data_IF_541101583413
#
_entry.id   IF_541101583413
#
_cell.length_a   1.000
_cell.length_b   1.000
_cell.length_c   1.000
_cell.angle_alpha   90.00
_cell.angle_beta   90.00
_cell.angle_gamma   90.00
#
_symmetry.space_group_name_H-M   'P 1'
#
loop_
_entity.id
_entity.type
_entity.pdbx_description
1 polymer ?
#
# COMPACT_ATOMS: atom_id res chain seq x y z
N UNK A 1 -10.94 13.16 41.02
CA UNK A 1 -11.39 11.95 40.14
C UNK A 1 -12.04 12.27 39.77
N UNK A 2 -12.63 11.91 38.59
CA UNK A 2 -13.59 11.51 37.59
C UNK A 2 -14.41 13.00 37.77
N UNK A 3 -14.94 13.29 36.28
CA UNK A 3 -15.14 12.50 34.40
C UNK A 3 -14.91 13.28 33.73
N UNK A 4 -14.09 12.90 32.18
CA UNK A 4 -13.92 13.45 31.15
C UNK A 4 -15.11 13.36 30.68
N UNK A 5 -15.47 14.30 29.73
CA UNK A 5 -16.36 13.99 28.88
C UNK A 5 -16.54 13.24 27.67
N UNK A 6 -17.92 12.80 27.37
CA UNK A 6 -18.16 12.34 26.28
C UNK A 6 -18.50 13.51 25.10
N UNK A 7 -17.36 12.95 24.18
CA UNK A 7 -17.69 14.11 23.06
C UNK A 7 -17.31 13.05 21.82
N UNK A 8 -19.08 12.46 21.44
CA UNK A 8 -19.32 11.92 20.13
C UNK A 8 -18.06 11.85 18.82
N UNK A 9 -17.68 10.32 18.79
CA UNK A 9 -16.82 9.98 17.93
C UNK A 9 -17.63 10.31 16.31
N UNK A 10 -17.15 11.34 15.97
CA UNK A 10 -17.72 11.79 14.50
C UNK A 10 -17.69 10.14 13.38
N UNK A 11 -17.78 9.94 12.17
CA UNK A 11 -17.72 8.94 11.55
C UNK A 11 -16.59 9.43 11.15
N UNK A 12 -15.42 8.15 11.29
CA UNK A 12 -14.03 8.13 10.30
C UNK A 12 -14.51 8.12 8.45
N UNK A 13 -14.27 9.14 8.04
CA UNK A 13 -14.97 9.05 6.25
C UNK A 13 -13.81 7.39 5.92
N UNK A 14 -14.43 6.26 5.64
CA UNK A 14 -13.77 4.94 5.83
C UNK A 14 -13.02 5.44 4.44
N UNK A 15 -12.17 6.43 3.65
CA UNK A 15 -11.46 6.53 2.52
C UNK A 15 -9.63 5.81 3.06
N UNK A 16 -10.04 4.60 3.12
CA UNK A 16 -8.83 3.36 2.91
C UNK A 16 -9.26 2.46 2.78
N UNK A 17 -10.53 1.98 2.79
CA UNK A 17 -11.07 0.14 2.69
C UNK A 17 -11.50 0.39 1.41
N UNK A 18 -10.53 -0.25 0.38
CA UNK A 18 -10.53 -1.23 -0.50
C UNK A 18 -9.04 -2.29 -0.41
N UNK A 19 -9.02 -2.94 -0.05
CA UNK A 19 -7.71 -4.35 0.04
C UNK A 19 -6.52 -4.09 -0.37
N UNK A 20 -5.99 -2.44 0.27
CA UNK A 20 -4.71 -2.18 0.57
C UNK A 20 -4.01 -1.73 1.80
N UNK A 21 -3.09 -1.44 1.71
CA UNK A 21 -2.82 -0.83 3.75
C UNK A 21 -3.19 0.83 3.71
N UNK A 22 -3.62 1.03 5.12
CA UNK A 22 -4.40 2.27 5.04
C UNK A 22 -3.51 3.15 5.01
N UNK A 23 -3.69 4.34 3.89
CA UNK A 23 -2.78 5.26 4.11
C UNK A 23 -3.70 6.45 3.43
N UNK A 24 -3.98 7.27 3.75
CA UNK A 24 -4.39 9.02 4.11
C UNK A 24 -4.24 9.76 3.01
N UNK A 25 -3.86 9.03 1.83
CA UNK A 25 -2.91 9.77 0.59
C UNK A 25 -4.36 9.84 -0.46
N UNK A 26 -4.16 11.12 -1.47
CA UNK A 26 -4.98 10.86 -2.17
C UNK A 26 -4.49 11.97 -3.50
N UNK A 27 -4.21 11.32 -4.72
CA UNK A 27 -4.77 9.84 -5.05
C UNK A 27 -4.00 8.73 -4.68
N UNK A 28 -3.95 7.33 -4.67
CA UNK A 28 -3.45 6.21 -4.04
C UNK A 28 -4.26 5.66 -4.79
N UNK A 29 -2.77 4.11 -5.32
CA UNK A 29 -3.61 2.81 -5.83
C UNK A 29 -3.23 2.12 -4.55
N UNK A 30 -4.15 1.13 -4.00
CA UNK A 30 -4.61 0.35 -3.21
C UNK A 30 -4.79 -1.03 -3.94
N UNK A 31 -3.71 -2.34 -3.41
CA UNK A 31 -3.76 -3.51 -3.95
C UNK A 31 -3.48 -4.69 -2.36
N UNK A 32 -4.60 -5.66 -2.87
CA UNK A 32 -3.89 -6.88 -1.84
C UNK A 32 -3.22 -7.96 -3.40
N UNK A 33 -1.73 -8.35 -2.84
CA UNK A 33 -1.18 -9.27 -3.83
C UNK A 33 -1.10 -10.38 -3.11
N UNK A 34 -1.21 -11.73 -3.62
CA UNK A 34 -0.96 -12.87 -3.67
C UNK A 34 0.39 -13.15 -3.53
N UNK A 35 0.77 -14.11 -2.28
CA UNK A 35 2.24 -14.34 -2.08
C UNK A 35 1.85 -16.05 -2.00
N UNK A 36 3.11 -16.42 -2.93
CA UNK A 36 3.87 -17.92 -2.79
C UNK A 36 5.25 -18.18 -2.81
N UNK A 37 5.51 -18.49 -1.70
CA UNK A 37 6.33 -18.48 -1.45
C UNK A 37 7.20 -17.13 -1.33
N UNK A 38 8.14 -16.73 -1.96
CA UNK A 38 8.72 -15.29 -2.24
C UNK A 38 8.12 -14.69 -3.56
N UNK A 39 7.19 -15.52 -4.24
CA UNK A 39 6.59 -14.27 -5.63
C UNK A 39 5.94 -13.92 -5.34
N UNK A 40 5.11 -12.88 -5.95
CA UNK A 40 3.91 -12.07 -5.45
C UNK A 40 2.97 -11.52 -6.46
N UNK A 41 1.81 -11.92 -6.84
CA UNK A 41 0.69 -12.29 -8.06
C UNK A 41 0.02 -10.97 -7.49
N UNK A 42 -0.36 -10.05 -9.14
CA UNK A 42 -0.96 -9.18 -8.68
C UNK A 42 -2.48 -9.82 -9.38
N UNK A 43 -3.86 -9.32 -8.75
CA UNK A 43 -5.08 -9.22 -9.34
C UNK A 43 -5.72 -8.19 -8.93
N UNK A 44 -5.97 -7.60 -10.61
CA UNK A 44 -7.12 -6.65 -10.70
C UNK A 44 -8.60 -6.37 -9.61
N UNK A 45 -8.87 -7.71 -9.60
CA UNK A 45 -10.21 -7.71 -8.39
C UNK A 45 -9.81 -7.52 -7.78
N UNK A 46 -8.61 -7.40 -7.27
CA UNK A 46 -8.43 -7.13 -5.63
C UNK A 46 -7.30 -5.64 -5.50
N UNK A 47 -7.61 -4.72 -6.68
CA UNK A 47 -7.18 -3.77 -6.64
C UNK A 47 -7.76 -2.19 -6.82
N UNK A 48 -7.51 -1.28 -6.24
CA UNK A 48 -8.81 0.01 -6.13
C UNK A 48 -8.04 1.12 -6.38
N UNK A 49 -8.04 1.64 -6.77
CA UNK A 49 -8.14 3.35 -6.96
C UNK A 49 -8.65 4.53 -6.09
N UNK A 50 -8.37 5.38 -5.14
CA UNK A 50 -8.71 6.23 -4.49
C UNK A 50 -8.48 7.37 -4.68
N UNK A 51 -9.43 8.51 -5.79
CA UNK A 51 -8.96 9.59 -6.20
C UNK A 51 -8.77 10.02 -7.23
N UNK A 52 -8.15 10.64 -8.04
CA UNK A 52 -7.95 10.70 -9.61
C UNK A 52 -6.67 10.82 -9.95
N UNK A 53 -5.41 10.14 -10.41
CA UNK A 53 -4.38 10.31 -10.39
C UNK A 53 -4.15 11.03 -12.09
N UNK A 54 -3.39 12.00 -12.01
CA UNK A 54 -2.89 12.71 -13.42
C UNK A 54 -2.19 11.70 -14.58
N UNK A 55 -2.33 11.88 -15.96
CA UNK A 55 -1.45 11.15 -17.04
C UNK A 55 -0.13 11.15 -16.60
N UNK A 56 0.70 11.97 -15.83
CA UNK A 56 1.74 11.49 -15.74
C UNK A 56 2.50 10.32 -14.85
N UNK A 57 1.02 10.66 -13.54
CA UNK A 57 1.46 9.55 -12.70
C UNK A 57 1.07 8.58 -13.14
N UNK A 58 -0.28 7.93 -13.83
CA UNK A 58 -0.22 7.15 -14.46
C UNK A 58 0.92 6.53 -15.18
N UNK A 59 1.03 7.14 -16.24
CA UNK A 59 2.50 6.66 -16.70
C UNK A 59 3.92 6.43 -15.82
N UNK A 60 4.03 6.96 -15.15
CA UNK A 60 4.76 6.77 -13.70
C UNK A 60 4.40 5.19 -12.98
N UNK A 61 3.55 5.36 -12.97
CA UNK A 61 3.01 3.77 -12.69
C UNK A 61 3.02 2.47 -13.20
N UNK A 62 2.73 2.60 -14.40
CA UNK A 62 2.94 1.74 -15.46
C UNK A 62 4.13 1.10 -15.48
N UNK A 63 5.00 2.05 -15.34
CA UNK A 63 7.01 2.02 -15.10
C UNK A 63 7.22 1.28 -13.95
N UNK A 64 7.25 1.81 -13.30
CA UNK A 64 7.38 1.97 -11.85
C UNK A 64 6.56 0.49 -10.79
N UNK A 65 5.09 -0.17 -11.70
CA UNK A 65 5.01 -1.12 -10.84
C UNK A 65 5.62 -2.65 -10.61
N UNK A 66 5.79 -3.15 -12.08
CA UNK A 66 6.81 -4.13 -12.81
C UNK A 66 7.67 -3.85 -11.79
N UNK A 67 8.51 -3.14 -11.22
CA UNK A 67 10.19 -2.47 -10.41
C UNK A 67 9.54 -3.22 -8.97
N UNK A 68 8.67 -2.26 -8.52
CA UNK A 68 8.16 -2.68 -7.41
C UNK A 68 7.62 -3.89 -6.80
N UNK A 69 6.90 -4.47 -7.88
CA UNK A 69 6.35 -6.54 -7.48
C UNK A 69 8.08 -6.81 -7.61
N UNK A 70 8.90 -6.64 -8.32
CA UNK A 70 10.06 -7.70 -8.69
C UNK A 70 10.73 -7.35 -6.72
N UNK A 71 11.24 -5.75 -6.70
CA UNK A 71 11.81 -5.67 -5.08
C UNK A 71 10.80 -5.75 -3.92
N UNK A 72 10.05 -6.17 -4.24
CA UNK A 72 8.84 -7.02 -3.26
C UNK A 72 9.46 -8.52 -3.02
N UNK A 73 9.22 -8.86 -3.91
CA UNK A 73 9.77 -10.73 -4.38
C UNK A 73 11.30 -10.51 -3.67
N UNK A 74 11.95 -9.53 -3.65
CA UNK A 74 13.57 -9.77 -3.28
C UNK A 74 13.45 -9.73 -1.56
N UNK A 75 13.06 -8.53 -1.28
CA UNK A 75 12.77 -8.59 0.12
C UNK A 75 11.76 -9.52 1.11
N UNK A 76 11.09 -10.15 0.47
CA UNK A 76 10.41 -11.65 1.10
C UNK A 76 11.00 -12.64 0.66
N UNK A 77 12.11 -12.83 -0.16
CA UNK A 77 13.18 -13.51 -0.12
C UNK A 77 14.76 -13.53 0.74
N UNK A 78 14.54 -11.48 0.83
CA UNK A 78 15.75 -11.50 1.37
C UNK A 78 15.32 -11.51 3.30
N UNK A 79 14.08 -11.80 3.30
CA UNK A 79 13.32 -12.00 4.90
C UNK A 79 13.09 -10.06 5.42
N UNK A 80 13.30 -9.68 4.76
CA UNK A 80 12.78 -8.07 5.30
C UNK A 80 11.52 -7.54 5.66
N UNK A 81 10.66 -8.20 3.90
CA UNK A 81 9.30 -8.95 4.30
C UNK A 81 8.68 -10.24 4.84
N UNK A 82 8.12 -10.35 5.93
CA UNK A 82 7.85 -11.50 6.28
C UNK A 82 6.63 -11.93 6.47
N UNK A 83 6.50 -12.78 5.94
CA UNK A 83 4.39 -12.96 5.84
C UNK A 83 4.35 -13.55 7.42
N UNK A 84 5.13 -13.81 8.37
CA UNK A 84 4.45 -14.00 9.67
C UNK A 84 4.76 -12.50 10.63
N UNK A 85 5.36 -11.47 10.51
CA UNK A 85 5.22 -10.29 10.77
C UNK A 85 5.12 -8.97 10.06
N UNK A 86 3.95 -8.40 11.08
CA UNK A 86 3.51 -7.17 10.78
C UNK A 86 5.06 -5.92 10.49
N UNK A 87 5.26 -5.73 9.00
CA UNK A 87 6.59 -4.88 9.29
C UNK A 87 6.39 -3.63 7.41
N UNK A 88 5.49 -2.56 7.90
CA UNK A 88 5.66 -1.67 6.41
C UNK A 88 6.81 -1.41 6.03
N UNK A 89 7.32 -1.61 4.78
CA UNK A 89 8.37 -1.23 3.77
C UNK A 89 7.77 -0.02 3.24
N UNK A 90 8.82 1.00 3.18
CA UNK A 90 8.48 1.81 2.08
C UNK A 90 9.56 1.62 0.91
N UNK A 91 9.19 1.74 -0.43
CA UNK A 91 9.80 1.89 -1.52
C UNK A 91 9.26 3.18 -2.67
N UNK A 92 10.72 3.69 -3.30
CA UNK A 92 10.67 5.04 -4.33
C UNK A 92 11.06 4.58 -5.47
N UNK A 93 10.19 4.57 -6.22
CA UNK A 93 10.64 4.24 -7.78
C UNK A 93 9.29 5.44 -8.46
N UNK A 94 10.19 5.64 -9.78
CA UNK A 94 9.86 6.97 -10.49
C UNK A 94 8.41 8.17 -9.94
N UNK A 95 9.06 8.89 -8.68
CA UNK A 95 8.09 9.83 -7.94
C UNK A 95 7.08 9.05 -7.58
N UNK A 96 7.20 8.10 -7.30
CA UNK A 96 6.11 7.36 -6.40
C UNK A 96 6.07 6.51 -4.95
N UNK A 97 5.57 6.92 -4.36
CA UNK A 97 6.06 6.09 -3.04
C UNK A 97 5.41 4.72 -2.79
N UNK A 98 5.64 3.68 -2.31
CA UNK A 98 4.79 2.58 -2.35
C UNK A 98 5.16 1.91 -0.77
N UNK A 99 4.10 1.56 0.19
CA UNK A 99 4.28 1.34 1.26
C UNK A 99 3.62 -0.08 0.89
N UNK A 100 4.27 -0.76 1.63
CA UNK A 100 3.74 -2.62 1.72
C UNK A 100 3.94 -3.11 2.87
N UNK A 101 3.26 -4.28 3.17
CA UNK A 101 3.02 -4.62 3.99
C UNK A 101 2.40 -6.27 4.11
N UNK A 102 2.96 -7.18 4.71
CA UNK A 102 1.95 -8.67 4.88
C UNK A 102 0.70 -8.57 5.43
N UNK A 103 1.23 -7.44 6.30
CA UNK A 103 0.38 -7.81 8.08
C UNK A 103 0.46 -9.39 8.72
N UNK A 104 0.93 -10.02 8.73
CA UNK A 104 1.45 -11.48 9.36
C UNK A 104 0.23 -12.12 8.48
N UNK A 105 -0.35 -12.19 7.38
CA UNK A 105 -1.19 -12.96 6.69
C UNK A 105 -1.15 -14.48 6.41
N UNK A 106 0.77 -13.94 6.25
CA UNK A 106 0.73 -16.00 5.32
C UNK A 106 0.88 -16.12 4.08
N UNK A 107 0.15 -14.95 3.43
CA UNK A 107 -0.15 -15.31 2.28
C UNK A 107 -0.76 -13.91 1.50
N UNK A 108 -0.60 -13.01 1.80
CA UNK A 108 -1.10 -11.70 1.12
C UNK A 108 -0.04 -10.50 1.52
N UNK A 109 0.62 -9.49 0.64
CA UNK A 109 0.46 -8.70 0.70
C UNK A 109 -0.50 -7.57 -0.08
N UNK A 110 0.02 -6.57 1.17
CA UNK A 110 -0.66 -5.31 1.05
C UNK A 110 0.10 -3.96 0.46
N UNK A 111 -0.47 -3.63 -0.54
CA UNK A 111 0.25 -2.23 -0.66
C UNK A 111 -0.75 -1.09 -1.31
N UNK A 112 -0.01 -0.20 -0.89
CA UNK A 112 -0.66 1.18 -1.66
C UNK A 112 0.37 2.26 -2.14
N UNK A 113 -0.13 2.84 -3.48
CA UNK A 113 0.88 3.55 -4.09
C UNK A 113 0.17 4.85 -4.46
N UNK A 114 1.20 5.63 -4.11
CA UNK A 114 0.77 7.33 -4.03
C UNK A 114 1.76 8.05 -4.98
N UNK A 115 1.61 9.21 -5.14
CA UNK A 115 2.88 10.16 -5.84
C UNK A 115 3.65 10.42 -4.78
N UNK A 116 4.62 10.79 -4.86
CA UNK A 116 5.66 11.22 -3.85
C UNK A 116 5.20 12.62 -3.58
N UNK A 117 5.08 13.22 -2.95
CA UNK A 117 4.77 14.86 -2.26
C UNK A 117 5.93 15.74 -2.60
N UNK A 118 6.54 15.71 -3.66
CA UNK A 118 7.52 16.67 -4.13
C UNK A 118 7.28 17.78 -3.21
N UNK A 119 7.82 18.38 -1.90
CA UNK A 119 7.61 19.53 -1.56
C UNK A 119 8.18 20.87 -2.63
N UNK A 120 7.90 21.63 -3.34
CA UNK A 120 8.19 22.10 -4.01
C UNK A 120 8.66 23.53 -3.27
#
# INVERSE_FOLDING_TARGET
>A
MNNHSKSGTKPENPACQLWGLKGAFTPCFGARLVQEGSRVHFLADRASITGVFNEVDLRHMDQAFPLLMKQLELMLTSGELNPRHQHTVTLYAKGLTCNADTLGSCGYVYLAVYPTLHTR
#
